data_IF_553148205380
#
_entry.id   IF_553148205380
#
_cell.length_a   1.000
_cell.length_b   1.000
_cell.length_c   1.000
_cell.angle_alpha   90.00
_cell.angle_beta   90.00
_cell.angle_gamma   90.00
#
_symmetry.space_group_name_H-M   'P 1'
#
loop_
_entity.id
_entity.type
_entity.pdbx_description
1 polymer ?
#
# COMPACT_ATOMS: atom_id res chain seq x y z
N UNK A 1 23.82 -4.25 14.72
CA UNK A 1 23.03 -4.24 13.96
C UNK A 1 23.19 -4.94 12.70
N UNK A 2 22.46 -5.77 11.70
CA UNK A 2 22.13 -5.95 10.64
C UNK A 2 21.66 -4.87 9.64
N UNK A 3 22.94 -4.66 8.75
CA UNK A 3 22.20 -3.53 8.04
C UNK A 3 21.51 -4.33 6.75
N UNK A 4 20.42 -3.51 5.94
CA UNK A 4 19.78 -4.43 4.68
C UNK A 4 21.18 -4.08 3.88
N UNK A 5 20.81 -4.86 2.53
CA UNK A 5 21.78 -4.75 1.62
C UNK A 5 21.57 -3.84 0.47
N UNK A 6 20.12 -3.88 0.12
CA UNK A 6 19.57 -3.05 -0.49
C UNK A 6 18.21 -2.62 -0.20
N UNK A 7 17.91 -1.02 -0.92
CA UNK A 7 16.15 -0.80 -0.25
C UNK A 7 15.36 -1.71 -1.32
N UNK A 8 14.21 -2.33 -0.93
CA UNK A 8 13.23 -3.17 -1.13
C UNK A 8 12.31 -2.42 -2.55
N UNK A 9 12.83 -0.91 -2.47
CA UNK A 9 12.02 -0.77 -3.65
C UNK A 9 13.19 0.29 -5.16
N UNK A 10 14.01 0.68 -4.60
CA UNK A 10 15.04 1.35 -5.51
C UNK A 10 15.96 0.42 -6.03
N UNK A 11 16.63 -0.69 -5.00
CA UNK A 11 17.73 -1.36 -5.45
C UNK A 11 19.10 -0.57 -4.73
N UNK A 12 18.84 0.56 -4.16
CA UNK A 12 20.05 1.86 -4.02
C UNK A 12 20.43 0.58 -2.65
N UNK A 13 21.87 0.93 -2.47
CA UNK A 13 22.39 0.32 -1.15
C UNK A 13 22.47 1.62 0.14
N UNK A 14 22.38 2.75 -0.29
CA UNK A 14 22.55 3.82 0.33
C UNK A 14 21.54 4.38 1.40
N UNK A 15 21.89 3.89 2.94
CA UNK A 15 20.40 4.32 3.71
C UNK A 15 20.84 4.58 4.61
N UNK A 16 20.29 5.55 5.66
CA UNK A 16 20.49 5.51 7.11
C UNK A 16 19.48 4.99 7.79
N UNK A 17 20.21 4.66 8.97
CA UNK A 17 19.48 3.99 10.25
C UNK A 17 18.35 5.24 10.74
N UNK A 18 16.82 4.93 11.16
CA UNK A 18 16.26 5.63 11.94
C UNK A 18 16.41 5.50 13.65
N UNK A 19 16.53 6.70 14.13
CA UNK A 19 16.85 6.59 15.80
C UNK A 19 16.03 7.04 16.44
N UNK A 20 15.46 6.18 17.01
CA UNK A 20 14.02 6.35 18.17
C UNK A 20 15.15 7.01 19.61
N UNK A 21 14.53 7.90 20.01
CA UNK A 21 15.31 9.12 21.02
C UNK A 21 14.62 8.42 21.98
N UNK A 22 13.69 7.61 22.20
CA UNK A 22 13.36 6.61 23.47
C UNK A 22 12.68 5.68 23.27
N UNK A 23 13.53 4.82 23.56
CA UNK A 23 13.18 2.89 23.88
C UNK A 23 11.88 2.71 23.39
N UNK A 24 11.33 3.16 25.00
CA UNK A 24 9.67 2.26 24.76
C UNK A 24 8.42 3.14 23.41
N UNK A 25 9.30 3.59 22.35
CA UNK A 25 8.12 4.10 21.83
C UNK A 25 8.22 3.14 20.02
N UNK A 26 9.66 2.71 20.42
CA UNK A 26 10.23 1.56 19.41
C UNK A 26 9.35 0.25 19.15
N UNK A 27 8.05 -0.19 18.29
CA UNK A 27 7.76 -1.14 18.44
C UNK A 27 8.62 -2.46 18.08
N UNK A 28 8.62 -3.25 19.42
CA UNK A 28 9.77 -4.29 19.06
C UNK A 28 11.25 -3.80 19.56
N UNK A 29 11.91 -4.25 18.77
CA UNK A 29 13.09 -4.42 19.11
C UNK A 29 13.65 -4.49 17.03
N UNK A 30 12.50 -3.88 16.56
CA UNK A 30 12.92 -3.56 15.27
C UNK A 30 13.50 -2.18 14.89
N UNK A 31 14.61 -2.52 13.48
CA UNK A 31 15.31 -1.19 13.06
C UNK A 31 14.24 -1.13 11.60
N UNK A 32 14.78 0.43 12.04
CA UNK A 32 14.01 0.88 10.33
C UNK A 32 15.08 2.03 9.84
N UNK A 33 15.02 1.73 8.54
CA UNK A 33 16.31 2.21 7.72
C UNK A 33 15.19 3.32 6.37
N UNK A 34 16.10 4.46 6.36
CA UNK A 34 15.47 5.17 5.35
C UNK A 34 16.25 5.52 3.80
N UNK A 35 15.58 5.27 2.73
CA UNK A 35 16.57 4.91 1.41
C UNK A 35 16.82 6.55 1.33
N UNK A 36 18.12 6.72 0.79
CA UNK A 36 18.44 8.00 0.57
C UNK A 36 18.10 8.33 -0.94
N UNK A 37 17.85 7.59 -1.68
CA UNK A 37 17.27 7.84 -3.02
C UNK A 37 15.86 7.89 -3.22
N UNK A 38 14.97 6.87 -2.56
CA UNK A 38 13.66 6.98 -3.18
C UNK A 38 12.85 7.25 -1.69
N UNK A 39 13.27 7.46 -1.00
CA UNK A 39 12.79 7.66 0.25
C UNK A 39 11.83 7.32 1.42
N UNK A 40 12.16 5.85 0.87
CA UNK A 40 11.08 4.42 1.43
C UNK A 40 12.02 4.57 2.78
N UNK A 41 10.86 4.27 3.92
CA UNK A 41 11.29 3.59 5.20
C UNK A 41 11.11 2.31 5.07
N UNK A 42 11.92 1.56 5.56
CA UNK A 42 11.25 -0.06 5.84
C UNK A 42 12.37 -0.13 6.61
N UNK A 43 11.84 -1.75 7.35
CA UNK A 43 12.27 -3.02 8.18
C UNK A 43 12.91 -3.79 7.44
N UNK A 44 14.07 -4.59 7.92
CA UNK A 44 14.29 -5.92 7.07
C UNK A 44 14.14 -7.09 7.88
N UNK A 45 14.18 -7.83 6.90
CA UNK A 45 13.30 -9.19 7.04
C UNK A 45 14.12 -9.74 8.37
N UNK A 46 14.92 -9.89 8.89
CA UNK A 46 14.97 -10.35 10.26
C UNK A 46 13.83 -10.24 10.73
N UNK A 47 12.92 -8.54 10.92
CA UNK A 47 12.19 -8.40 12.00
C UNK A 47 10.95 -8.56 11.09
N UNK A 48 10.21 -9.11 9.88
CA UNK A 48 9.26 -9.50 9.81
C UNK A 48 8.65 -10.37 10.24
N UNK A 49 6.96 -10.36 10.87
CA UNK A 49 6.21 -11.48 10.86
C UNK A 49 6.52 -12.98 10.13
N UNK A 50 6.60 -14.00 11.01
CA UNK A 50 6.24 -15.25 9.77
C UNK A 50 5.01 -14.75 8.78
N UNK A 51 4.78 -15.88 8.08
CA UNK A 51 3.46 -16.00 7.42
C UNK A 51 2.17 -16.19 8.35
N UNK A 52 2.46 -17.10 9.05
CA UNK A 52 0.93 -17.36 10.02
C UNK A 52 0.67 -16.55 11.13
N UNK A 53 1.79 -15.82 11.58
CA UNK A 53 1.72 -14.72 12.47
C UNK A 53 0.88 -13.24 11.76
N UNK A 54 1.20 -13.17 10.39
CA UNK A 54 0.94 -11.86 9.57
C UNK A 54 -0.10 -12.31 9.51
N UNK A 55 -1.20 -13.64 9.07
CA UNK A 55 -2.51 -13.98 9.02
C UNK A 55 -3.13 -13.27 9.77
N UNK A 56 -2.45 -14.30 11.16
CA UNK A 56 -3.79 -13.96 12.47
C UNK A 56 -3.99 -12.84 12.84
N UNK A 57 -2.86 -12.08 12.57
CA UNK A 57 -3.11 -10.09 12.82
C UNK A 57 -4.13 -9.94 12.00
N UNK A 58 -4.44 -10.41 10.61
CA UNK A 58 -5.45 -9.80 9.85
C UNK A 58 -6.45 -9.96 10.21
N UNK A 59 -6.84 -11.19 10.86
CA UNK A 59 -7.86 -12.09 11.38
C UNK A 59 -8.58 -10.93 12.48
N UNK A 60 -7.54 -10.22 13.28
CA UNK A 60 -7.91 -9.51 14.20
C UNK A 60 -9.06 -8.24 14.23
N UNK A 61 -8.73 -7.61 12.66
CA UNK A 61 -9.19 -6.87 12.39
C UNK A 61 -11.04 -7.15 12.01
N UNK A 62 -11.78 -5.31 12.55
CA UNK A 62 -12.88 -5.85 12.09
C UNK A 62 -13.35 -4.71 10.90
N UNK A 63 -12.92 -5.68 9.69
CA UNK A 63 -13.26 -4.95 8.47
C UNK A 63 -13.92 -5.43 7.83
N UNK A 64 -15.67 -5.31 8.06
CA UNK A 64 -17.07 -5.45 7.76
C UNK A 64 -17.83 -4.35 7.24
N UNK A 65 -18.81 -4.91 6.31
CA UNK A 65 -20.14 -4.18 6.17
C UNK A 65 -20.50 -3.64 7.04
N UNK A 66 -20.94 -4.29 8.24
CA UNK A 66 -21.52 -3.83 9.51
C UNK A 66 -20.33 -2.48 10.11
N UNK A 67 -19.39 -2.34 9.72
CA UNK A 67 -18.68 -0.99 10.13
C UNK A 67 -18.48 -0.15 9.52
N UNK A 68 -19.15 1.13 9.99
CA UNK A 68 -20.00 1.99 9.46
C UNK A 68 -18.88 2.75 8.96
N UNK A 69 -18.16 3.23 9.87
CA UNK A 69 -16.67 3.81 9.55
C UNK A 69 -16.08 3.42 8.63
N UNK A 70 -15.65 2.40 8.73
CA UNK A 70 -15.04 1.26 7.49
C UNK A 70 -15.57 2.00 5.81
N UNK A 71 -16.84 1.63 5.92
CA UNK A 71 -17.70 1.67 5.19
C UNK A 71 -17.95 3.11 4.13
N UNK A 72 -17.90 4.06 5.08
CA UNK A 72 -17.73 5.56 5.06
C UNK A 72 -16.11 5.95 4.08
N UNK A 73 -15.50 5.38 4.41
CA UNK A 73 -14.21 5.68 4.37
C UNK A 73 -13.50 5.04 3.23
N UNK A 74 -14.42 4.22 2.74
CA UNK A 74 -14.68 3.42 1.23
C UNK A 74 -15.40 4.34 0.52
N UNK A 75 -16.48 4.62 0.76
CA UNK A 75 -17.14 5.51 -0.21
C UNK A 75 -16.64 6.88 -0.34
N UNK A 76 -15.79 7.63 0.32
CA UNK A 76 -15.49 8.93 0.40
C UNK A 76 -13.84 8.54 -1.11
N UNK A 77 -13.25 7.09 -0.78
CA UNK A 77 -12.43 7.11 -1.98
C UNK A 77 -13.36 6.66 -3.26
N UNK A 78 -14.10 6.09 -3.26
CA UNK A 78 -15.08 5.72 -4.82
C UNK A 78 -15.01 7.50 -5.00
N UNK A 79 -15.85 8.35 -4.15
CA UNK A 79 -15.74 9.53 -5.15
C UNK A 79 -15.10 9.82 -6.17
N UNK A 80 -13.81 9.63 -5.47
CA UNK A 80 -12.63 10.57 -5.81
C UNK A 80 -12.08 9.72 -7.06
N UNK A 81 -12.09 8.46 -6.91
CA UNK A 81 -12.13 7.72 -8.33
C UNK A 81 -12.97 7.95 -9.17
N UNK A 82 -14.25 8.30 -8.99
CA UNK A 82 -15.26 8.80 -9.92
C UNK A 82 -14.68 9.82 -10.53
N UNK A 83 -14.50 10.81 -9.80
CA UNK A 83 -14.01 12.02 -10.11
C UNK A 83 -12.71 12.02 -10.42
N UNK A 84 -11.85 11.25 -10.15
CA UNK A 84 -10.27 11.73 -10.97
C UNK A 84 -9.94 10.62 -12.38
N UNK A 85 -10.82 9.45 -12.26
CA UNK A 85 -10.72 7.98 -13.47
C UNK A 85 -11.95 7.62 -13.78
N UNK A 86 -11.64 8.62 -14.81
CA UNK A 86 -12.81 8.74 -15.95
C UNK A 86 -13.07 7.59 -16.95
N UNK A 87 -13.88 6.95 -16.94
CA UNK A 87 -14.08 6.10 -18.29
C UNK A 87 -13.62 4.64 -17.84
N UNK A 88 -13.63 4.58 -16.66
CA UNK A 88 -13.33 3.16 -15.81
C UNK A 88 -14.33 2.06 -15.73
N UNK A 89 -14.14 1.24 -16.24
CA UNK A 89 -15.20 -0.22 -16.30
C UNK A 89 -15.23 -1.48 -15.32
N UNK A 90 -13.68 -1.67 -15.30
CA UNK A 90 -12.79 -3.10 -14.98
C UNK A 90 -11.74 -2.25 -13.81
N UNK A 91 -11.95 -3.01 -12.23
CA UNK A 91 -11.63 -2.93 -11.03
C UNK A 91 -11.10 -3.79 -10.46
N UNK A 92 -9.76 -3.97 -9.87
CA UNK A 92 -9.26 -5.21 -8.72
C UNK A 92 -9.06 -4.97 -8.00
N UNK A 93 -9.87 -4.59 -7.06
CA UNK A 93 -9.39 -4.52 -5.10
C UNK A 93 -8.25 -5.41 -5.15
N UNK A 94 -6.89 -4.46 -4.74
CA UNK A 94 -5.82 -5.55 -4.74
C UNK A 94 -5.28 -5.20 -3.20
N UNK A 95 -5.48 -7.07 -3.09
CA UNK A 95 -5.06 -7.24 -1.03
C UNK A 95 -6.52 -6.63 -0.56
N UNK A 96 -7.58 -6.90 -0.89
CA UNK A 96 -9.35 -7.02 -0.43
C UNK A 96 -9.84 -7.49 0.69
N UNK A 97 -8.60 -8.05 1.30
CA UNK A 97 -8.75 -9.16 2.85
C UNK A 97 -10.15 -10.25 2.55
N UNK A 98 -10.17 -10.57 3.88
CA UNK A 98 -11.12 -11.94 4.07
C UNK A 98 -12.60 -11.14 3.85
N UNK A 99 -12.49 -10.69 4.42
CA UNK A 99 -14.30 -9.84 3.80
C UNK A 99 -14.05 -8.90 2.88
N UNK A 100 -14.28 -8.78 1.50
CA UNK A 100 -14.04 -7.83 0.60
C UNK A 100 -14.97 -6.91 0.43
N UNK A 101 -15.03 -6.07 1.45
CA UNK A 101 -15.72 -4.94 1.42
C UNK A 101 -15.88 -3.66 0.21
N UNK A 102 -14.56 -3.50 0.17
CA UNK A 102 -14.71 -2.26 -1.07
C UNK A 102 -15.00 -3.15 -2.76
N UNK A 103 -14.89 -4.30 -2.38
CA UNK A 103 -14.98 -5.13 -4.15
C UNK A 103 -16.56 -5.10 -3.73
N UNK A 104 -17.24 -5.45 -3.04
CA UNK A 104 -18.92 -5.28 -2.89
C UNK A 104 -19.20 -3.80 -3.21
N UNK A 105 -18.83 -2.98 -2.30
CA UNK A 105 -19.18 -1.36 -3.03
C UNK A 105 -18.80 -1.21 -4.05
N UNK A 106 -18.10 -1.42 -4.82
CA UNK A 106 -17.67 -1.27 -6.01
C UNK A 106 -18.59 -2.05 -6.87
N UNK A 107 -19.09 -3.25 -6.78
CA UNK A 107 -19.90 -3.52 -7.52
C UNK A 107 -21.37 -3.26 -7.64
N UNK A 108 -21.61 -2.57 -6.18
CA UNK A 108 -22.95 -2.03 -5.95
C UNK A 108 -23.11 -0.47 -6.95
N UNK A 109 -21.82 -0.26 -6.96
CA UNK A 109 -21.66 1.06 -7.98
C UNK A 109 -21.77 0.79 -9.16
N UNK A 110 -22.06 -0.38 -9.68
CA UNK A 110 -21.95 -1.04 -11.44
C UNK A 110 -20.38 -1.76 -12.02
N UNK A 111 -19.40 -1.49 -11.37
CA UNK A 111 -17.92 -1.55 -11.38
C UNK A 111 -18.06 -2.96 -12.00
N UNK A 112 -17.21 -3.87 -12.70
CA UNK A 112 -16.90 -5.09 -13.29
C UNK A 112 -15.82 -5.16 -12.14
N UNK A 113 -15.48 -5.87 -10.80
CA UNK A 113 -14.85 -5.84 -9.59
C UNK A 113 -14.48 -7.28 -9.25
N UNK A 114 -12.99 -7.82 -9.38
CA UNK A 114 -12.61 -8.65 -8.97
C UNK A 114 -11.77 -8.27 -7.41
N UNK A 115 -11.62 -8.97 -6.62
CA UNK A 115 -11.17 -9.38 -5.45
C UNK A 115 -9.71 -10.13 -5.53
N UNK A 116 -8.63 -9.54 -4.78
CA UNK A 116 -7.21 -10.21 -5.21
C UNK A 116 -6.82 -10.19 -3.36
N UNK A 117 -6.32 -11.05 -2.75
CA UNK A 117 -5.88 -11.07 -1.67
C UNK A 117 -4.71 -12.23 -1.16
N UNK A 118 -3.75 -12.38 -0.91
CA UNK A 118 -2.47 -13.19 -0.93
C UNK A 118 -2.68 -14.50 -0.25
N UNK A 119 -3.69 -14.01 1.10
CA UNK A 119 -3.96 -15.06 2.05
C UNK A 119 -5.06 -15.63 1.99
N UNK A 120 -6.80 -14.51 1.78
CA UNK A 120 -7.75 -14.72 1.86
C UNK A 120 -8.14 -15.13 0.09
N UNK A 121 -8.17 -14.55 -0.68
CA UNK A 121 -8.56 -15.01 -2.00
C UNK A 121 -7.08 -15.12 -3.31
N UNK A 122 -6.23 -16.13 -3.19
CA UNK A 122 -5.14 -15.97 -3.64
C UNK A 122 -5.03 -16.66 -4.79
N UNK A 123 -6.18 -16.63 -5.53
CA UNK A 123 -6.13 -16.29 -7.21
C UNK A 123 -5.73 -15.46 -7.51
N UNK A 124 -4.06 -15.34 -8.14
CA UNK A 124 -3.84 -14.34 -8.82
C UNK A 124 -4.73 -13.87 -10.26
N UNK A 125 -4.94 -12.85 -10.57
CA UNK A 125 -5.98 -12.42 -11.55
C UNK A 125 -5.21 -12.58 -12.74
N UNK A 126 -6.14 -13.44 -14.16
CA UNK A 126 -5.47 -13.28 -15.47
C UNK A 126 -5.48 -12.35 -16.33
N UNK A 127 -6.62 -11.27 -16.20
CA UNK A 127 -6.73 -10.25 -17.33
C UNK A 127 -6.08 -8.68 -16.65
N UNK A 128 -6.17 -7.69 -17.16
CA UNK A 128 -6.06 -6.26 -16.97
C UNK A 128 -7.47 -5.45 -16.74
N UNK A 129 -7.17 -4.33 -15.68
CA UNK A 129 -8.41 -3.68 -15.59
C UNK A 129 -7.88 -2.05 -16.15
N UNK A 130 -8.98 -1.57 -15.98
CA UNK A 130 -8.77 -0.06 -16.03
C UNK A 130 -8.56 0.62 -14.47
N UNK A 131 -8.85 0.30 -13.66
CA UNK A 131 -8.11 0.37 -12.48
C UNK A 131 -7.76 -0.63 -11.51
N UNK A 132 -6.81 -0.54 -10.80
CA UNK A 132 -6.33 -1.18 -9.86
C UNK A 132 -6.58 -0.21 -8.10
N UNK A 133 -7.00 -0.98 -7.48
CA UNK A 133 -7.07 0.27 -6.08
C UNK A 133 -6.31 -0.73 -4.84
N UNK A 134 -5.55 -0.43 -4.42
CA UNK A 134 -4.70 -1.19 -3.39
C UNK A 134 -5.43 -0.12 -1.94
N UNK A 135 -5.91 -0.96 -0.90
CA UNK A 135 -6.30 0.05 0.34
C UNK A 135 -5.68 -0.69 1.72
N UNK A 136 -4.78 -0.21 2.42
CA UNK A 136 -4.04 -0.45 3.83
C UNK A 136 -3.21 -1.76 2.94
N UNK A 137 -2.25 -1.99 2.40
CA UNK A 137 -1.50 -2.83 1.88
C UNK A 137 -0.05 -2.54 1.46
N UNK A 138 0.12 -1.76 0.79
CA UNK A 138 1.07 -1.04 0.34
C UNK A 138 2.47 -1.22 1.39
N UNK A 139 1.90 -0.83 2.82
CA UNK A 139 2.71 -0.89 3.96
C UNK A 139 3.11 -2.09 4.47
N UNK A 140 2.51 -3.25 3.67
CA UNK A 140 2.87 -4.67 4.17
C UNK A 140 3.81 -5.48 2.79
N UNK A 141 3.97 -5.04 2.00
CA UNK A 141 4.93 -5.16 0.93
C UNK A 141 6.39 -5.87 1.64
N UNK A 142 6.53 -6.79 1.06
CA UNK A 142 7.68 -7.07 1.40
C UNK A 142 8.99 -7.27 0.34
N UNK A 143 8.79 -7.00 -0.85
CA UNK A 143 9.33 -6.76 -2.32
C UNK A 143 8.67 -5.58 -3.07
N UNK A 144 8.82 -4.27 -2.49
CA UNK A 144 7.78 -3.14 -3.35
C UNK A 144 7.85 -3.11 -5.02
N UNK A 145 9.24 -3.35 -4.85
CA UNK A 145 9.41 -3.67 -6.35
C UNK A 145 9.03 -4.08 -7.23
N UNK A 146 8.54 -5.77 -6.92
CA UNK A 146 8.07 -6.86 -7.66
C UNK A 146 6.79 -6.48 -7.24
N UNK A 147 5.83 -6.19 -6.23
CA UNK A 147 4.41 -6.39 -6.14
C UNK A 147 4.29 -4.91 -6.91
N UNK A 148 4.78 -3.52 -7.03
CA UNK A 148 4.36 -2.58 -8.19
C UNK A 148 4.88 -3.25 -9.67
N UNK A 149 5.74 -4.36 -9.71
CA UNK A 149 5.73 -4.77 -11.22
C UNK A 149 4.83 -5.62 -11.86
N UNK A 150 4.30 -6.16 -10.93
CA UNK A 150 2.63 -7.11 -10.92
C UNK A 150 1.21 -6.47 -10.96
N UNK A 151 1.18 -5.65 -10.08
CA UNK A 151 0.50 -4.55 -10.02
C UNK A 151 0.13 -3.72 -11.28
N UNK A 152 1.88 -3.17 -11.74
CA UNK A 152 1.65 -2.84 -13.42
C UNK A 152 1.29 -3.87 -14.49
N UNK A 153 1.46 -4.62 -14.36
CA UNK A 153 1.50 -6.28 -15.32
C UNK A 153 -0.64 -5.72 -15.39
N UNK A 154 -1.11 -5.64 -14.55
CA UNK A 154 -2.54 -5.66 -14.31
C UNK A 154 -3.45 -4.59 -15.34
N UNK A 155 -2.58 -3.62 -15.28
CA UNK A 155 -3.32 -2.40 -15.67
C UNK A 155 -3.43 -2.36 -17.32
N UNK A 156 -4.41 -1.85 -17.89
CA UNK A 156 -4.47 -1.41 -18.81
C UNK A 156 -3.49 -0.54 -19.13
N UNK A 157 -3.17 -0.42 -21.15
CA UNK A 157 -2.66 1.24 -21.12
C UNK A 157 -3.72 2.31 -20.73
N UNK A 158 -3.30 3.49 -20.24
CA UNK A 158 -3.88 4.83 -20.11
C UNK A 158 -4.74 4.29 -18.14
N UNK A 159 -4.33 2.92 -17.87
CA UNK A 159 -5.21 2.46 -16.39
C UNK A 159 -4.96 3.25 -15.11
N UNK A 160 -5.33 3.07 -14.20
CA UNK A 160 -4.91 3.87 -13.42
C UNK A 160 -4.59 3.32 -12.26
N UNK A 161 -3.72 3.36 -11.36
CA UNK A 161 -3.56 2.89 -9.47
C UNK A 161 -3.89 4.21 -8.51
N UNK A 162 -4.97 3.33 -8.28
CA UNK A 162 -5.30 4.27 -6.45
C UNK A 162 -4.56 3.82 -5.48
N UNK A 163 -3.84 4.38 -4.63
CA UNK A 163 -3.43 3.68 -3.24
C UNK A 163 -3.61 4.61 -2.15
N UNK A 164 -4.08 3.84 -1.20
CA UNK A 164 -4.02 4.46 0.01
C UNK A 164 -3.09 3.60 1.46
N UNK A 165 -2.26 4.44 1.85
CA UNK A 165 -1.64 4.12 2.65
C UNK A 165 -0.86 5.33 3.23
N UNK A 166 -0.73 5.54 4.65
CA UNK A 166 -0.70 6.39 5.12
C UNK A 166 1.06 7.48 5.29
N UNK A 167 1.17 8.22 4.72
CA UNK A 167 2.43 8.83 4.56
C UNK A 167 3.46 9.28 5.77
N UNK A 168 4.39 9.23 5.44
CA UNK A 168 5.44 9.40 7.04
C UNK A 168 6.45 10.77 6.50
N UNK A 169 5.78 11.63 5.32
CA UNK A 169 6.55 13.25 5.29
C UNK A 169 5.74 14.32 6.05
N UNK A 170 4.52 13.94 6.12
CA UNK A 170 3.82 14.84 7.36
C UNK A 170 3.79 14.69 9.03
N UNK A 171 4.72 13.74 9.02
CA UNK A 171 4.28 13.04 10.40
C UNK A 171 5.93 13.19 11.36
N UNK A 172 6.40 13.29 12.37
CA UNK A 172 7.04 12.86 13.35
C UNK A 172 6.99 11.58 13.81
N UNK A 173 7.98 10.65 12.37
CA UNK A 173 8.26 9.10 12.72
C UNK A 173 8.01 8.54 13.91
N UNK A 174 8.97 8.87 14.63
CA UNK A 174 8.98 8.29 16.23
C UNK A 174 8.01 8.58 16.75
N UNK A 175 6.79 9.29 16.99
CA UNK A 175 5.87 9.45 17.46
C UNK A 175 4.47 8.88 16.91
N UNK A 176 4.91 8.63 15.77
CA UNK A 176 3.88 8.19 14.22
C UNK A 176 3.02 6.35 14.96
N UNK A 177 2.18 6.62 15.47
CA UNK A 177 1.44 5.75 15.44
C UNK A 177 1.42 4.09 14.92
N UNK A 178 1.20 4.59 13.12
CA UNK A 178 1.27 3.42 11.90
C UNK A 178 2.37 2.76 12.41
N UNK A 179 3.59 2.95 12.51
CA UNK A 179 4.64 1.97 12.56
C UNK A 179 4.70 0.87 13.96
N UNK A 180 3.50 0.67 14.55
CA UNK A 180 3.20 0.34 15.88
C UNK A 180 2.76 -0.68 15.46
N UNK A 181 2.06 -0.89 14.37
CA UNK A 181 1.83 -2.45 14.00
C UNK A 181 2.57 -3.03 13.49
N UNK A 182 2.87 -4.50 13.84
CA UNK A 182 4.53 -5.20 13.58
C UNK A 182 4.20 -6.02 11.70
N UNK A 183 3.14 -5.70 11.43
CA UNK A 183 2.65 -6.16 10.13
C UNK A 183 3.38 -4.57 9.02
N UNK A 184 3.29 -3.59 9.44
CA UNK A 184 3.17 -2.36 8.94
C UNK A 184 4.98 -2.64 8.27
N UNK A 185 5.84 -2.92 7.69
CA UNK A 185 7.04 -3.02 7.37
C UNK A 185 8.08 -2.22 6.48
N UNK A 186 7.21 -1.19 5.32
CA UNK A 186 7.88 0.02 4.44
C UNK A 186 6.09 1.01 4.80
N UNK A 187 6.75 2.17 4.63
CA UNK A 187 6.28 3.49 4.51
C UNK A 187 6.59 4.49 3.76
N UNK A 188 5.75 4.77 2.91
CA UNK A 188 5.41 5.68 2.05
C UNK A 188 5.90 7.16 2.25
N UNK A 189 6.33 7.67 1.69
CA UNK A 189 6.38 9.57 1.18
C UNK A 189 5.52 10.08 -0.02
N UNK A 190 5.53 11.40 0.29
CA UNK A 190 5.19 11.89 -1.50
C UNK A 190 6.59 11.42 -2.45
N UNK A 191 7.70 11.66 -1.69
CA UNK A 191 8.78 11.84 -2.56
C UNK A 191 8.99 10.56 -3.01
N UNK A 192 8.60 9.25 -2.60
CA UNK A 192 8.49 7.99 -2.99
C UNK A 192 7.69 7.89 -4.16
N UNK A 193 6.56 8.48 -3.77
CA UNK A 193 5.56 7.92 -5.07
C UNK A 193 6.09 8.89 -6.05
N UNK A 194 6.66 9.82 -6.32
CA UNK A 194 7.44 10.76 -7.04
C UNK A 194 8.28 9.93 -7.96
N UNK A 195 9.08 9.35 -6.91
CA UNK A 195 9.83 8.15 -7.31
C UNK A 195 9.46 6.79 -8.33
N UNK A 196 8.29 6.11 -7.90
CA UNK A 196 7.73 5.43 -8.27
C UNK A 196 7.01 5.92 -9.55
N UNK A 197 6.45 7.13 -9.86
CA UNK A 197 5.94 7.54 -10.99
C UNK A 197 6.60 7.43 -11.90
N UNK A 198 8.06 8.38 -11.79
CA UNK A 198 9.21 8.06 -12.73
C UNK A 198 9.68 6.90 -13.03
N UNK A 199 9.91 5.54 -12.86
CA UNK A 199 10.99 4.72 -12.49
C UNK A 199 9.47 3.42 -12.92
N UNK A 200 8.28 3.83 -12.81
CA UNK A 200 7.16 2.82 -13.31
C UNK A 200 6.10 3.20 -14.75
N UNK A 201 6.73 4.74 -14.93
CA UNK A 201 6.20 5.02 -16.29
C UNK A 201 4.58 5.43 -15.84
N UNK A 202 4.36 5.98 -14.57
CA UNK A 202 2.88 6.58 -13.93
C UNK A 202 3.37 7.98 -14.43
N UNK A 203 1.93 8.49 -14.19
CA UNK A 203 1.81 10.07 -13.68
C UNK A 203 0.82 10.02 -12.48
N UNK A 204 0.99 10.94 -11.46
CA UNK A 204 0.11 11.61 -10.45
C UNK A 204 -0.91 12.48 -11.32
N UNK A 205 -1.80 11.84 -10.65
CA UNK A 205 -2.81 12.61 -10.75
C UNK A 205 -4.15 13.15 -9.86
N UNK A 206 -3.68 12.65 -8.70
CA UNK A 206 -4.29 13.23 -7.62
C UNK A 206 -3.30 12.81 -6.14
N UNK A 207 -3.59 13.53 -5.37
CA UNK A 207 -3.09 13.41 -4.07
C UNK A 207 -3.43 14.46 -2.78
N UNK A 208 -3.83 13.43 -1.72
CA UNK A 208 -4.13 14.25 -0.94
C UNK A 208 -3.06 15.05 0.26
N UNK A 209 -1.55 14.49 -0.17
CA UNK A 209 -0.39 14.18 0.52
C UNK A 209 -0.88 13.59 2.33
N UNK A 210 -1.54 12.52 2.31
CA UNK A 210 -1.55 12.11 3.77
C UNK A 210 -2.05 10.76 3.23
N UNK A 211 -2.90 9.82 3.03
CA UNK A 211 -2.75 8.81 2.67
C UNK A 211 -3.62 8.16 1.31
N UNK A 212 -3.87 8.74 0.52
CA UNK A 212 -4.23 8.05 -0.93
C UNK A 212 -4.01 9.32 -2.07
N UNK A 213 -3.58 8.33 -3.01
CA UNK A 213 -2.97 8.84 -4.17
C UNK A 213 -3.59 7.77 -5.36
N UNK A 214 -3.68 8.85 -6.57
CA UNK A 214 -4.07 8.00 -7.70
C UNK A 214 -2.98 8.16 -8.59
N UNK A 215 -2.31 7.11 -9.42
CA UNK A 215 -1.87 7.72 -10.70
C UNK A 215 -2.13 6.97 -12.02
N UNK A 216 -1.49 7.69 -13.04
CA UNK A 216 -2.28 6.80 -14.05
C UNK A 216 -1.22 6.42 -15.13
N UNK A 217 -1.00 5.17 -15.60
CA UNK A 217 -0.01 4.47 -16.73
C UNK A 217 0.21 5.47 -17.87
N UNK A 218 1.03 5.44 -18.12
CA UNK A 218 1.36 6.28 -18.97
C UNK A 218 1.29 5.80 -20.61
#
# INVERSE_FOLDING_TARGET
MVSPKKCILCNNSTFYPITFTKDYKRPGKRSYFRCHECDLIFVPGEFHLSPGDEEERYLLHNNTLSNKGYVNMFLEKIKLIQQYCPGISSVLDYGCGDEPVLTELLQREAYDCDGYDLYFHPEFPVRSYDLVISTEVFEHFRDVRNELTKIRSLLKQGGFLAVMTSLHDPVDFENWWYHSDPTHICFFSTKTFDWISKQFGFKIIYSNQKNFIILQLK
#
